data_IF_463894468491
#
_entry.id   IF_463894468491
#
_cell.length_a   1.000
_cell.length_b   1.000
_cell.length_c   1.000
_cell.angle_alpha   90.00
_cell.angle_beta   90.00
_cell.angle_gamma   90.00
#
_symmetry.space_group_name_H-M   'P 1'
#
loop_
_entity.id
_entity.type
_entity.pdbx_description
1 polymer ?
#
# COMPACT_ATOMS: atom_id res chain seq x y z
N UNK A 1 44.71 -18.32 -10.57
CA UNK A 1 43.09 -19.21 -10.89
C UNK A 1 41.97 -19.14 -9.70
N UNK A 2 41.39 -17.30 -10.05
CA UNK A 2 40.57 -16.95 -9.50
C UNK A 2 39.49 -16.39 -10.87
N UNK A 3 38.40 -17.24 -11.17
CA UNK A 3 37.28 -16.56 -12.03
C UNK A 3 36.61 -17.62 -12.25
N UNK A 4 35.40 -17.91 -11.41
CA UNK A 4 34.01 -18.20 -11.09
C UNK A 4 33.00 -17.35 -11.33
N UNK A 5 32.11 -17.00 -12.69
CA UNK A 5 31.26 -16.17 -12.99
C UNK A 5 30.17 -16.24 -12.17
N UNK A 6 29.92 -15.09 -11.51
CA UNK A 6 28.21 -14.67 -11.30
C UNK A 6 27.57 -15.79 -12.45
N UNK A 7 26.53 -16.20 -11.84
CA UNK A 7 25.59 -17.25 -12.94
C UNK A 7 25.05 -17.77 -12.16
N UNK A 8 24.08 -17.43 -10.87
CA UNK A 8 22.85 -17.81 -10.35
C UNK A 8 21.77 -17.93 -10.64
N UNK A 9 21.81 -19.24 -11.84
CA UNK A 9 20.68 -19.36 -12.99
C UNK A 9 18.97 -19.35 -12.16
N UNK A 10 18.70 -18.27 -11.88
CA UNK A 10 17.49 -18.18 -11.29
C UNK A 10 16.09 -18.81 -12.75
N UNK A 11 15.95 -20.06 -12.31
CA UNK A 11 15.02 -20.77 -13.33
C UNK A 11 13.63 -19.59 -13.55
N UNK A 12 14.11 -19.16 -14.79
CA UNK A 12 13.15 -17.93 -15.52
C UNK A 12 11.65 -19.64 -15.39
N UNK A 13 10.84 -19.38 -14.29
CA UNK A 13 9.53 -19.95 -14.65
C UNK A 13 8.77 -19.29 -15.49
N UNK A 14 8.56 -19.65 -16.98
CA UNK A 14 7.70 -18.84 -18.06
C UNK A 14 6.38 -18.73 -17.35
N UNK A 15 5.96 -17.36 -17.74
CA UNK A 15 4.29 -17.75 -16.82
C UNK A 15 3.73 -18.58 -18.06
N UNK A 16 2.63 -19.17 -17.44
CA UNK A 16 1.42 -19.64 -18.25
C UNK A 16 0.78 -18.49 -19.03
N UNK A 17 0.52 -18.95 -19.96
CA UNK A 17 -0.69 -17.98 -20.47
C UNK A 17 -2.04 -18.05 -19.75
N UNK A 18 -1.78 -18.78 -18.85
CA UNK A 18 -3.00 -18.05 -17.78
C UNK A 18 -2.68 -17.29 -16.74
N UNK A 19 -1.97 -17.58 -16.82
CA UNK A 19 -1.30 -16.30 -15.09
C UNK A 19 -0.73 -15.07 -15.68
N UNK A 20 -0.43 -15.60 -17.06
CA UNK A 20 -0.67 -13.56 -17.86
C UNK A 20 -2.01 -12.98 -18.04
N UNK A 21 -2.82 -14.09 -18.57
CA UNK A 21 -4.24 -13.79 -18.58
C UNK A 21 -4.50 -12.93 -17.26
N UNK A 22 -4.21 -13.78 -16.17
CA UNK A 22 -4.75 -13.07 -14.59
C UNK A 22 -3.96 -11.72 -14.68
N UNK A 23 -3.14 -11.82 -14.90
CA UNK A 23 -2.49 -10.57 -14.42
C UNK A 23 -2.65 -9.45 -15.20
N UNK A 24 -2.89 -9.55 -16.45
CA UNK A 24 -3.82 -8.22 -17.36
C UNK A 24 -4.79 -8.22 -17.10
N UNK A 25 -5.78 -9.21 -16.82
CA UNK A 25 -7.21 -8.89 -16.64
C UNK A 25 -7.51 -7.89 -14.77
N UNK A 26 -6.39 -8.28 -14.37
CA UNK A 26 -6.24 -8.14 -12.79
C UNK A 26 -5.99 -6.27 -12.92
N UNK A 27 -4.76 -5.71 -13.58
CA UNK A 27 -4.35 -4.65 -14.21
C UNK A 27 -5.81 -3.55 -14.72
N UNK A 28 -5.92 -4.32 -15.77
CA UNK A 28 -7.51 -3.49 -16.60
C UNK A 28 -8.40 -3.35 -15.42
N UNK A 29 -8.71 -4.65 -14.18
CA UNK A 29 -9.77 -4.33 -13.18
C UNK A 29 -9.67 -2.85 -12.48
N UNK A 30 -8.03 -2.94 -11.88
CA UNK A 30 -8.16 -1.54 -11.56
C UNK A 30 -7.91 -0.65 -12.05
N UNK A 31 -7.30 -0.39 -13.49
CA UNK A 31 -8.04 0.96 -14.06
C UNK A 31 -9.31 1.17 -14.12
N UNK A 32 -10.59 -0.06 -14.20
CA UNK A 32 -11.56 0.08 -14.79
C UNK A 32 -12.45 0.83 -13.41
N UNK A 33 -11.95 0.20 -12.35
CA UNK A 33 -12.00 1.12 -10.96
C UNK A 33 -11.71 2.39 -10.79
N UNK A 34 -11.01 2.90 -11.10
CA UNK A 34 -9.94 4.41 -10.98
C UNK A 34 -10.97 4.94 -12.21
N UNK A 35 -11.26 4.58 -13.09
CA UNK A 35 -11.81 5.43 -14.29
C UNK A 35 -13.44 5.47 -13.79
N UNK A 36 -14.30 4.40 -13.23
CA UNK A 36 -15.70 4.30 -13.02
C UNK A 36 -15.36 5.62 -11.59
N UNK A 37 -14.95 5.75 -10.39
CA UNK A 37 -14.73 6.46 -9.64
C UNK A 37 -14.33 8.30 -9.95
N UNK A 38 -13.35 7.65 -11.05
CA UNK A 38 -12.82 9.16 -11.56
C UNK A 38 -14.25 10.45 -11.95
N UNK A 39 -15.24 10.09 -12.34
CA UNK A 39 -17.01 10.74 -12.46
C UNK A 39 -17.54 11.35 -11.19
N UNK A 40 -17.09 10.41 -10.12
CA UNK A 40 -17.81 10.95 -9.17
C UNK A 40 -16.63 12.12 -7.77
N UNK A 41 -15.71 12.17 -8.25
CA UNK A 41 -14.54 13.07 -7.63
C UNK A 41 -14.39 14.81 -8.49
N UNK A 42 -15.59 15.05 -8.20
CA UNK A 42 -15.52 16.47 -8.33
C UNK A 42 -14.81 17.91 -7.57
N UNK A 43 -14.76 17.52 -6.07
CA UNK A 43 -14.61 18.58 -5.39
C UNK A 43 -13.45 18.29 -4.15
N UNK A 44 -12.58 18.43 -3.97
CA UNK A 44 -11.14 18.72 -2.49
C UNK A 44 -11.70 17.61 -1.90
N UNK A 45 -12.74 17.70 -1.19
CA UNK A 45 -13.34 16.65 0.00
C UNK A 45 -13.76 15.85 -0.46
N UNK A 46 -14.59 15.40 -1.68
CA UNK A 46 -14.88 13.75 -2.78
C UNK A 46 -13.90 13.19 -2.52
N UNK A 47 -12.37 13.80 -2.95
CA UNK A 47 -11.37 13.51 -3.36
C UNK A 47 -10.33 13.07 -1.84
N UNK A 48 -10.70 13.50 -0.70
CA UNK A 48 -9.56 13.42 0.69
C UNK A 48 -10.63 12.34 1.09
N UNK A 49 -11.92 12.66 1.29
CA UNK A 49 -12.90 11.78 2.28
C UNK A 49 -13.95 10.73 1.72
N UNK A 50 -13.66 10.62 0.27
CA UNK A 50 -15.06 10.00 -0.37
C UNK A 50 -16.41 10.57 -0.22
N UNK A 51 -16.48 11.72 0.79
CA UNK A 51 -17.87 12.05 1.01
C UNK A 51 -18.74 11.39 2.38
N UNK A 52 -17.47 10.72 2.57
CA UNK A 52 -18.10 10.17 4.04
C UNK A 52 -18.91 8.98 3.62
N UNK A 53 -19.24 8.63 2.78
CA UNK A 53 -20.20 7.44 2.17
C UNK A 53 -19.58 6.35 2.59
N UNK A 54 -18.37 6.03 3.10
CA UNK A 54 -18.12 4.82 3.38
C UNK A 54 -18.38 3.74 3.94
N UNK A 55 -18.78 2.66 4.32
CA UNK A 55 -19.05 1.87 5.15
C UNK A 55 -17.74 1.42 6.12
N UNK A 56 -18.49 1.48 7.52
CA UNK A 56 -17.42 1.43 8.40
C UNK A 56 -16.65 -0.74 8.02
N UNK A 57 -17.35 -1.44 7.25
CA UNK A 57 -16.38 -2.74 7.20
C UNK A 57 -15.26 -2.27 6.14
N UNK A 58 -16.04 -1.82 4.66
CA UNK A 58 -15.18 -1.45 3.57
C UNK A 58 -13.64 -1.03 4.16
N UNK A 59 -14.07 0.52 5.16
CA UNK A 59 -12.54 1.42 5.11
C UNK A 59 -11.89 0.29 6.24
N UNK A 60 -12.25 -0.59 7.70
CA UNK A 60 -11.62 -1.35 8.22
C UNK A 60 -10.61 -2.27 7.02
N UNK A 61 -11.59 -3.31 6.39
CA UNK A 61 -10.50 -3.77 4.76
C UNK A 61 -9.49 -2.98 4.25
N UNK A 62 -9.82 -1.63 3.51
CA UNK A 62 -8.74 -0.80 3.31
C UNK A 62 -7.88 -0.43 4.40
N UNK A 63 -8.14 -0.58 5.79
CA UNK A 63 -6.69 -0.23 6.64
C UNK A 63 -5.96 -1.46 6.81
N UNK A 64 -6.21 -2.69 6.67
CA UNK A 64 -5.85 -4.16 6.86
C UNK A 64 -4.95 -4.48 5.46
N UNK A 65 -5.89 -4.02 4.33
CA UNK A 65 -5.07 -3.84 2.85
C UNK A 65 -3.87 -2.88 2.62
N UNK A 66 -4.09 -1.71 3.73
CA UNK A 66 -2.24 -0.96 3.73
C UNK A 66 -1.39 -1.16 4.21
N UNK A 67 -2.21 -2.06 5.60
CA UNK A 67 -1.49 -2.40 6.48
C UNK A 67 -0.28 -3.57 5.91
N UNK A 68 -1.05 -4.36 4.70
CA UNK A 68 -0.50 -5.63 3.98
C UNK A 68 0.45 -5.22 2.59
N UNK A 69 1.70 -5.70 2.66
CA UNK A 69 2.58 -5.09 1.58
C UNK A 69 3.52 -6.12 1.36
N UNK A 70 4.01 -5.88 0.15
CA UNK A 70 4.63 -7.07 -0.63
C UNK A 70 6.08 -7.43 0.78
N UNK A 71 6.25 -6.81 1.21
CA UNK A 71 7.74 -6.70 2.28
C UNK A 71 7.11 -7.65 3.08
N UNK A 72 5.63 -7.66 4.13
CA UNK A 72 5.19 -8.83 4.60
C UNK A 72 4.96 -10.15 3.97
N UNK A 73 4.78 -10.20 3.12
CA UNK A 73 4.52 -11.10 1.85
C UNK A 73 5.52 -12.41 2.19
N UNK A 74 7.05 -11.17 1.54
CA UNK A 74 8.27 -11.83 1.93
C UNK A 74 9.11 -11.82 3.19
N UNK A 75 8.82 -11.16 3.91
CA UNK A 75 9.84 -11.02 4.70
C UNK A 75 9.40 -11.75 6.16
N UNK A 76 8.36 -11.81 6.12
CA UNK A 76 7.27 -12.64 7.43
C UNK A 76 7.85 -14.28 7.09
N UNK A 77 7.78 -14.56 6.22
CA UNK A 77 8.32 -16.12 5.70
C UNK A 77 9.28 -16.41 5.88
N UNK A 78 9.96 -15.25 5.17
CA UNK A 78 11.77 -15.71 5.65
C UNK A 78 12.25 -15.78 7.09
N UNK A 79 11.31 -14.68 7.60
CA UNK A 79 12.11 -14.82 8.95
C UNK A 79 11.58 -15.95 9.58
N UNK A 80 10.48 -16.16 9.34
CA UNK A 80 9.48 -17.30 10.26
C UNK A 80 10.50 -18.62 9.78
N UNK A 81 10.84 -19.14 8.24
CA UNK A 81 11.97 -20.10 8.01
C UNK A 81 13.56 -19.84 8.80
N UNK A 82 13.96 -18.59 8.74
CA UNK A 82 15.42 -18.38 9.54
C UNK A 82 15.36 -18.61 10.70
N UNK A 83 14.06 -18.30 11.61
CA UNK A 83 14.44 -18.19 13.00
C UNK A 83 13.32 -18.72 13.58
N UNK A 84 12.10 -18.18 13.73
CA UNK A 84 11.26 -19.06 14.71
C UNK A 84 9.38 -17.94 14.36
N UNK A 85 8.80 -18.76 15.24
CA UNK A 85 7.20 -18.48 15.19
C UNK A 85 7.14 -16.75 15.41
N UNK A 86 8.23 -16.28 16.20
CA UNK A 86 8.23 -14.91 16.72
C UNK A 86 7.47 -13.76 15.61
N UNK A 87 7.41 -13.43 14.26
CA UNK A 87 6.86 -12.61 14.00
C UNK A 87 5.25 -12.72 13.72
N UNK A 88 4.74 -13.86 14.58
CA UNK A 88 3.30 -14.53 14.35
C UNK A 88 2.57 -13.38 15.53
N UNK A 89 3.61 -12.85 16.64
CA UNK A 89 3.25 -12.58 18.03
C UNK A 89 2.81 -10.73 17.89
N UNK A 90 3.60 -10.54 16.46
CA UNK A 90 3.50 -9.12 15.72
C UNK A 90 2.32 -9.28 15.69
N UNK A 91 2.32 -10.13 14.56
CA UNK A 91 0.55 -10.38 13.91
C UNK A 91 -0.47 -10.43 14.72
N UNK A 92 -0.59 -11.07 16.04
CA UNK A 92 -1.84 -11.23 16.76
C UNK A 92 -2.24 -9.85 18.01
N UNK A 93 -1.16 -9.09 17.93
CA UNK A 93 -1.45 -7.70 18.26
C UNK A 93 -2.02 -6.49 18.27
N UNK A 94 -2.45 -6.89 16.71
CA UNK A 94 -2.98 -6.00 15.72
C UNK A 94 -4.29 -6.39 16.31
N UNK A 95 -4.72 -7.36 16.69
CA UNK A 95 -6.75 -7.51 17.21
C UNK A 95 -6.52 -6.51 18.50
N UNK A 96 -5.84 -6.60 19.36
CA UNK A 96 -6.46 -5.58 20.47
C UNK A 96 -5.86 -4.41 20.54
N UNK A 97 -5.02 -4.00 19.48
CA UNK A 97 -4.93 -2.96 18.89
C UNK A 97 -5.54 -1.90 18.81
N UNK A 98 -6.48 -2.88 17.04
CA UNK A 98 -7.55 -2.52 16.05
C UNK A 98 -8.39 -2.05 17.33
N UNK A 99 -9.05 -2.89 18.51
CA UNK A 99 -9.97 -2.79 19.05
C UNK A 99 -10.12 -1.44 20.03
N UNK A 100 -9.12 -1.19 20.58
CA UNK A 100 -8.58 0.17 21.44
C UNK A 100 -8.78 1.43 20.82
N UNK A 101 -8.28 1.18 19.02
CA UNK A 101 -8.24 2.13 18.34
C UNK A 101 -9.61 2.72 17.75
N UNK A 102 -11.03 1.76 17.56
CA UNK A 102 -11.80 1.75 17.05
C UNK A 102 -12.30 2.01 18.37
N UNK A 103 -12.71 2.17 19.39
CA UNK A 103 -13.30 2.23 20.46
C UNK A 103 -13.02 3.52 21.51
N UNK A 104 -11.57 4.10 21.10
CA UNK A 104 -11.01 5.53 21.75
C UNK A 104 -11.26 6.19 20.71
N UNK A 105 -10.07 6.02 19.90
CA UNK A 105 -9.73 7.17 18.55
C UNK A 105 -10.67 7.61 17.86
N UNK A 106 -11.06 6.59 16.88
CA UNK A 106 -12.36 6.52 15.87
C UNK A 106 -12.99 7.48 16.14
N UNK A 107 -13.66 7.41 17.15
CA UNK A 107 -14.97 7.97 17.73
C UNK A 107 -14.41 9.22 18.29
N UNK A 108 -13.03 9.73 18.45
CA UNK A 108 -12.64 11.16 18.39
C UNK A 108 -12.57 12.02 17.42
N UNK A 109 -11.76 11.51 16.34
CA UNK A 109 -11.03 12.17 15.40
C UNK A 109 -12.49 12.26 14.21
N UNK A 110 -14.04 11.66 14.79
CA UNK A 110 -15.35 11.98 13.51
C UNK A 110 -15.82 12.78 14.68
N UNK A 111 -15.73 12.91 15.47
CA UNK A 111 -16.25 14.12 16.11
C UNK A 111 -15.40 15.12 16.05
N UNK A 112 -14.10 15.59 16.01
CA UNK A 112 -13.40 16.60 15.48
C UNK A 112 -13.25 17.44 14.48
N UNK A 113 -14.31 16.01 13.42
CA UNK A 113 -14.21 16.83 11.84
C UNK A 113 -13.35 17.01 11.07
N UNK A 114 -11.98 16.42 11.88
CA UNK A 114 -10.58 16.97 11.29
C UNK A 114 -10.26 15.63 9.92
N UNK A 115 -10.20 16.25 8.74
CA UNK A 115 -9.87 16.19 7.58
C UNK A 115 -8.27 15.43 7.68
N UNK A 116 -7.26 15.94 8.42
CA UNK A 116 -6.02 15.72 8.71
C UNK A 116 -5.66 15.00 9.73
N UNK A 117 -5.08 13.88 10.39
CA UNK A 117 -4.19 13.44 11.33
C UNK A 117 -3.33 14.76 12.15
N UNK A 118 -3.03 15.48 11.70
CA UNK A 118 -1.78 16.20 11.89
C UNK A 118 -2.70 17.58 12.16
N UNK A 119 -3.86 17.88 12.07
CA UNK A 119 -4.53 18.46 12.42
C UNK A 119 -4.98 18.85 13.89
N UNK A 120 -4.87 17.57 13.99
CA UNK A 120 -4.69 17.19 15.85
C UNK A 120 -3.50 17.80 16.21
N UNK A 121 -2.62 17.27 15.99
CA UNK A 121 -1.03 17.80 16.27
C UNK A 121 -1.12 19.26 16.34
N UNK A 122 -1.27 19.56 15.17
CA UNK A 122 -1.68 21.66 15.47
C UNK A 122 -2.50 21.98 16.57
N UNK A 123 -3.18 21.16 16.75
CA UNK A 123 -3.92 21.78 18.11
C UNK A 123 -3.94 21.80 19.11
N UNK A 124 -2.70 20.45 19.68
CA UNK A 124 -1.66 20.50 20.81
C UNK A 124 -0.62 21.20 20.67
N UNK A 125 0.66 20.82 19.70
CA UNK A 125 1.60 21.52 19.64
C UNK A 125 1.87 22.91 18.69
N UNK A 126 0.97 23.07 18.16
CA UNK A 126 0.91 24.30 17.13
C UNK A 126 1.60 24.13 15.76
N UNK A 127 1.40 25.06 14.97
CA UNK A 127 1.85 24.86 13.31
C UNK A 127 3.20 24.41 13.11
N UNK A 128 4.21 24.90 14.02
CA UNK A 128 5.23 23.73 13.84
C UNK A 128 5.15 22.11 13.80
N UNK A 129 4.45 21.76 15.24
CA UNK A 129 4.59 20.35 15.46
C UNK A 129 3.43 19.77 13.89
N UNK A 130 2.38 20.68 13.08
CA UNK A 130 2.00 19.91 12.33
C UNK A 130 3.27 19.80 10.90
N UNK A 131 3.60 21.11 10.63
CA UNK A 131 4.99 20.90 9.87
C UNK A 131 5.84 19.69 9.90
N UNK A 132 6.13 19.41 11.16
CA UNK A 132 7.82 18.57 11.27
C UNK A 132 6.68 17.58 10.83
N UNK A 133 5.75 16.40 11.33
CA UNK A 133 4.56 15.67 11.78
C UNK A 133 4.70 15.24 9.68
N UNK A 134 3.95 15.91 9.48
CA UNK A 134 3.59 16.06 8.15
C UNK A 134 4.80 16.19 7.09
N UNK A 135 5.78 16.17 7.05
CA UNK A 135 7.28 16.71 6.67
C UNK A 135 7.65 14.83 6.62
N UNK A 136 7.95 14.50 7.96
CA UNK A 136 8.71 13.48 8.56
C UNK A 136 7.74 12.20 8.11
N UNK A 137 6.59 11.86 7.95
CA UNK A 137 5.41 11.21 7.24
C UNK A 137 5.65 11.35 5.99
N UNK A 138 5.90 11.95 5.32
CA UNK A 138 6.34 12.17 3.90
C UNK A 138 6.89 11.38 3.27
N UNK A 139 8.48 11.82 3.95
CA UNK A 139 9.79 11.25 3.78
C UNK A 139 9.60 9.72 4.53
N UNK A 140 9.16 9.36 4.83
CA UNK A 140 9.11 7.81 5.59
C UNK A 140 7.67 7.10 4.30
N UNK A 141 7.12 7.77 4.42
CA UNK A 141 6.01 7.18 2.60
C UNK A 141 6.62 7.27 1.50
N UNK A 142 7.49 8.37 1.10
CA UNK A 142 8.78 7.93 -0.21
C UNK A 142 9.65 7.05 -0.07
N UNK A 143 9.64 6.33 0.91
CA UNK A 143 11.29 5.66 1.62
C UNK A 143 10.23 3.84 1.83
N UNK A 144 8.87 4.18 2.00
CA UNK A 144 8.14 2.51 2.47
C UNK A 144 8.14 2.42 1.07
N UNK A 145 7.17 3.42 0.08
CA UNK A 145 6.77 3.10 -1.27
C UNK A 145 8.06 2.71 -2.35
N UNK A 146 9.17 2.92 -2.05
CA UNK A 146 10.56 2.67 -3.16
C UNK A 146 10.46 1.27 -2.17
N UNK A 147 11.00 0.70 -1.31
CA UNK A 147 11.13 -0.56 -0.89
C UNK A 147 9.86 -1.93 -1.55
N UNK A 148 8.92 -1.39 -1.25
CA UNK A 148 7.64 -2.20 -1.75
C UNK A 148 7.65 -2.16 -2.81
N UNK A 149 7.82 -0.81 -3.92
CA UNK A 149 7.86 -1.43 -5.16
C UNK A 149 9.36 -1.93 -5.81
N UNK A 150 10.13 -2.12 -5.00
CA UNK A 150 11.53 -2.57 -5.85
C UNK A 150 11.36 -4.45 -5.18
N UNK A 151 10.61 -4.34 -4.11
CA UNK A 151 10.60 -5.70 -3.52
C UNK A 151 9.76 -6.60 -4.53
N UNK A 152 8.48 -5.80 -4.84
CA UNK A 152 7.38 -6.27 -6.05
C UNK A 152 8.04 -6.63 -7.64
N UNK A 153 9.16 -5.76 -7.58
CA UNK A 153 9.69 -5.95 -8.92
C UNK A 153 10.67 -6.94 -8.62
N UNK A 154 11.69 -7.29 -7.97
CA UNK A 154 12.38 -7.95 -7.92
C UNK A 154 11.69 -9.52 -7.83
N UNK A 155 10.12 -9.39 -7.42
CA UNK A 155 9.75 -10.93 -7.41
C UNK A 155 9.12 -10.80 -8.91
N UNK A 156 9.03 -10.38 -9.70
CA UNK A 156 8.57 -10.14 -10.99
C UNK A 156 9.37 -10.24 -12.40
N UNK A 157 10.49 -10.22 -12.00
CA UNK A 157 11.99 -10.57 -12.78
C UNK A 157 12.33 -11.63 -12.71
N UNK A 158 11.63 -12.86 -11.68
CA UNK A 158 11.59 -13.95 -11.79
C UNK A 158 10.84 -14.62 -12.94
N UNK A 159 9.84 -13.77 -12.66
CA UNK A 159 8.61 -14.49 -13.96
C UNK A 159 8.73 -14.11 -15.46
N UNK A 160 9.23 -12.76 -15.65
CA UNK A 160 9.49 -11.46 -16.58
C UNK A 160 10.90 -11.92 -17.03
N UNK A 161 11.05 -12.02 -17.80
CA UNK A 161 13.04 -11.60 -18.75
C UNK A 161 12.83 -10.05 -18.71
N UNK A 162 12.21 -9.23 -17.59
CA UNK A 162 12.40 -7.46 -18.07
C UNK A 162 13.08 -7.07 -17.02
N UNK A 163 14.04 -6.17 -16.87
CA UNK A 163 15.08 -5.31 -16.22
C UNK A 163 13.85 -4.64 -15.32
N UNK A 164 14.59 -4.98 -14.22
CA UNK A 164 13.69 -4.14 -12.89
C UNK A 164 13.20 -3.11 -12.74
N UNK A 165 14.51 -1.90 -13.46
CA UNK A 165 13.71 -0.61 -13.78
C UNK A 165 12.78 -0.79 -14.15
N UNK A 166 12.56 -1.04 -15.90
CA UNK A 166 11.36 -1.02 -16.67
C UNK A 166 10.22 -1.44 -15.54
N UNK A 167 10.52 -2.96 -14.91
CA UNK A 167 8.81 -3.25 -14.23
C UNK A 167 8.51 -2.65 -13.20
N UNK A 168 9.70 -2.00 -12.53
CA UNK A 168 9.37 -0.40 -11.71
C UNK A 168 9.03 0.58 -11.88
N UNK A 169 9.04 1.27 -13.50
CA UNK A 169 8.35 2.18 -13.92
C UNK A 169 6.88 1.69 -14.47
N UNK A 170 6.94 0.72 -14.93
CA UNK A 170 5.52 0.12 -15.59
C UNK A 170 4.26 0.08 -14.27
N UNK A 171 4.62 -0.75 -13.13
CA UNK A 171 3.79 -0.56 -12.15
C UNK A 171 3.46 0.52 -11.66
N UNK A 172 4.85 1.62 -11.10
CA UNK A 172 4.85 2.59 -10.53
C UNK A 172 3.70 3.86 -11.70
N UNK A 173 3.56 3.86 -12.99
CA UNK A 173 2.89 4.63 -13.54
C UNK A 173 1.85 4.02 -14.08
N UNK A 174 1.21 2.81 -13.62
CA UNK A 174 0.12 2.29 -13.41
C UNK A 174 -0.77 2.66 -12.20
N UNK A 175 0.01 2.20 -11.39
CA UNK A 175 -0.20 2.55 -9.62
C UNK A 175 -0.35 4.15 -9.68
N UNK A 176 0.37 4.93 -9.89
CA UNK A 176 -0.16 6.63 -10.20
C UNK A 176 -1.91 7.33 -11.01
N UNK A 177 -1.29 6.22 -12.18
CA UNK A 177 -2.67 6.67 -12.68
C UNK A 177 -4.16 6.24 -12.54
N UNK A 178 -4.16 5.02 -11.41
CA UNK A 178 -5.20 4.36 -11.04
C UNK A 178 -5.75 5.39 -9.98
N UNK A 179 -4.47 5.77 -9.33
CA UNK A 179 -4.72 6.05 -7.77
C UNK A 179 -5.43 7.94 -8.02
N UNK A 180 -4.79 8.26 -8.91
CA UNK A 180 -4.81 9.91 -9.48
C UNK A 180 -6.07 10.08 -9.95
N UNK A 181 -6.81 9.17 -10.31
CA UNK A 181 -7.90 9.17 -11.42
C UNK A 181 -8.86 8.53 -10.57
N UNK A 182 -8.90 7.98 -9.43
CA UNK A 182 -9.83 7.77 -8.55
C UNK A 182 -10.31 7.77 -7.17
N UNK A 183 -9.05 8.63 -6.99
CA UNK A 183 -9.17 9.06 -5.14
C UNK A 183 -9.69 8.17 -4.45
N UNK A 184 -9.38 8.73 -2.98
CA UNK A 184 -9.56 7.90 -2.02
C UNK A 184 -10.89 6.90 -2.08
N UNK A 185 -11.76 7.01 -2.62
CA UNK A 185 -12.75 6.66 -2.89
C UNK A 185 -12.74 4.49 -3.87
N UNK A 186 -11.81 4.90 -4.60
CA UNK A 186 -11.50 3.64 -5.71
C UNK A 186 -10.10 3.14 -4.67
N UNK A 187 -9.08 4.16 -4.27
CA UNK A 187 -8.60 3.19 -3.29
C UNK A 187 -8.91 2.47 -2.15
N UNK A 188 -9.83 2.54 -1.96
CA UNK A 188 -10.38 2.01 -1.03
C UNK A 188 -11.66 0.68 -0.90
N UNK A 189 -11.88 0.84 -2.14
CA UNK A 189 -12.38 -0.34 -3.30
C UNK A 189 -11.52 -1.38 -3.80
N UNK A 190 -10.35 -0.81 -3.91
CA UNK A 190 -9.25 -1.94 -4.67
C UNK A 190 -8.59 -2.60 -3.72
#
# INVERSE_FOLDING_TARGET
MRNDCTGGMIMQTSLGAIDTTILILYGCVLIAMGVYYKRKCRTSEQFMIADRSIPAWAAGLAVMSAYTSSISYIATPGKAFDSNWHPMIFALCIFPVAWIVCRYAVPYYRRARLISAYSFLEDRLGSWGRIYAAFAFVLYMIGRVAVILYLASLLLETFVPWNIATVIIIIGLVTIVYTLLGGMEAVIWT
#
